data_IF_628813221887
#
_entry.id   IF_628813221887
#
_cell.length_a   1.000
_cell.length_b   1.000
_cell.length_c   1.000
_cell.angle_alpha   90.00
_cell.angle_beta   90.00
_cell.angle_gamma   90.00
#
_symmetry.space_group_name_H-M   'P 1'
#
loop_
_entity.id
_entity.type
_entity.pdbx_description
1 polymer ?
#
# COMPACT_ATOMS: atom_id res chain seq x y z
N UNK A 1 26.50 -30.26 22.50
CA UNK A 1 26.27 -29.50 21.30
C UNK A 1 25.45 -28.74 21.75
N UNK A 2 26.20 -26.94 20.97
CA UNK A 2 25.21 -26.05 21.53
C UNK A 2 24.20 -25.61 20.31
N UNK A 3 23.08 -25.28 20.70
CA UNK A 3 22.39 -25.33 20.01
C UNK A 3 22.23 -24.39 19.12
N UNK A 4 22.67 -23.46 19.80
CA UNK A 4 22.92 -22.45 18.60
C UNK A 4 24.91 -21.75 18.97
N UNK A 5 25.13 -21.39 17.43
CA UNK A 5 26.79 -21.06 17.49
C UNK A 5 26.59 -19.79 16.53
N UNK A 6 27.48 -18.51 17.16
CA UNK A 6 27.70 -17.68 15.63
C UNK A 6 29.10 -17.40 15.68
N UNK A 7 29.12 -17.14 13.99
CA UNK A 7 30.49 -17.36 13.61
C UNK A 7 30.73 -15.72 13.78
N UNK A 8 32.07 -15.96 14.75
CA UNK A 8 32.70 -14.20 14.80
C UNK A 8 33.01 -13.43 13.73
N UNK A 9 33.08 -14.29 12.70
CA UNK A 9 34.01 -13.60 11.29
C UNK A 9 32.34 -12.83 10.49
N UNK A 10 31.58 -13.26 10.22
CA UNK A 10 30.28 -12.99 10.08
C UNK A 10 29.37 -12.26 10.50
N UNK A 11 28.88 -12.79 12.01
CA UNK A 11 27.86 -12.20 12.65
C UNK A 11 26.44 -13.01 12.44
N UNK A 12 26.70 -14.40 11.88
CA UNK A 12 25.62 -14.88 11.22
C UNK A 12 25.26 -16.17 12.37
N UNK A 13 24.36 -16.31 12.95
CA UNK A 13 23.75 -17.18 13.90
C UNK A 13 23.29 -18.37 12.88
N UNK A 14 23.65 -19.75 13.78
CA UNK A 14 22.88 -20.96 13.24
C UNK A 14 22.23 -21.81 14.02
N UNK A 15 21.43 -22.31 14.02
CA UNK A 15 20.92 -23.34 14.73
C UNK A 15 21.64 -24.77 14.15
N UNK A 16 20.92 -25.95 15.57
CA UNK A 16 21.67 -27.15 15.06
C UNK A 16 20.53 -27.50 14.80
N UNK A 17 19.82 -28.24 13.86
CA UNK A 17 19.42 -29.24 13.03
C UNK A 17 19.34 -30.43 12.50
N UNK A 18 19.24 -31.66 13.57
CA UNK A 18 19.96 -32.89 13.55
C UNK A 18 20.85 -32.93 13.76
N UNK A 19 22.36 -33.18 12.59
CA UNK A 19 23.77 -32.97 12.73
C UNK A 19 24.04 -31.90 11.69
N UNK A 20 23.48 -30.76 11.13
CA UNK A 20 24.13 -29.89 10.84
C UNK A 20 23.67 -28.49 11.53
N UNK A 21 24.98 -27.56 11.37
CA UNK A 21 23.75 -26.40 11.43
C UNK A 21 23.39 -25.49 10.29
N UNK A 22 22.29 -25.03 10.52
CA UNK A 22 21.92 -23.87 9.25
C UNK A 22 21.93 -22.98 9.79
N UNK A 23 22.00 -21.54 8.88
CA UNK A 23 22.19 -20.17 9.01
C UNK A 23 20.56 -19.72 9.78
N UNK A 24 20.69 -19.23 10.73
CA UNK A 24 19.39 -17.85 11.18
C UNK A 24 19.56 -16.79 10.10
N UNK A 25 18.98 -17.12 9.05
CA UNK A 25 19.11 -15.99 8.08
C UNK A 25 17.27 -15.36 8.41
N UNK A 26 17.56 -14.25 9.16
CA UNK A 26 16.28 -13.52 8.92
C UNK A 26 16.61 -12.20 8.24
N UNK A 27 15.18 -11.66 7.38
CA UNK A 27 14.97 -10.47 6.52
C UNK A 27 15.10 -9.33 7.98
N UNK A 28 15.65 -8.74 7.84
CA UNK A 28 15.57 -7.72 8.96
C UNK A 28 14.40 -6.63 8.99
N UNK A 29 14.33 -6.66 7.64
CA UNK A 29 12.90 -5.95 6.76
C UNK A 29 11.44 -6.13 7.51
N UNK A 30 11.21 -5.15 7.98
CA UNK A 30 9.67 -5.23 8.25
C UNK A 30 8.57 -6.32 7.76
N UNK A 31 7.74 -6.57 8.78
CA UNK A 31 6.16 -7.10 8.32
C UNK A 31 5.94 -6.12 6.94
N UNK A 32 5.26 -6.16 6.20
CA UNK A 32 5.11 -5.78 4.95
C UNK A 32 3.59 -4.81 5.63
N UNK A 33 4.32 -2.89 4.93
CA UNK A 33 3.07 -1.86 5.18
C UNK A 33 1.58 -2.72 4.73
N UNK A 34 0.78 -2.04 5.62
CA UNK A 34 -0.66 -2.27 5.58
C UNK A 34 -0.91 -1.72 4.98
N UNK A 35 -1.01 -1.88 3.00
CA UNK A 35 -1.43 -1.06 2.04
C UNK A 35 -3.21 -1.30 1.92
N UNK A 36 -4.09 -0.32 1.79
CA UNK A 36 -5.05 0.24 1.64
C UNK A 36 -5.45 -0.12 0.35
N UNK A 37 -6.54 0.25 -0.55
CA UNK A 37 -7.22 0.48 -1.67
C UNK A 37 -5.89 0.75 -2.97
N UNK A 38 -5.18 1.72 -2.89
CA UNK A 38 -4.54 2.72 -3.92
C UNK A 38 -3.64 1.59 -4.16
N UNK A 39 -2.48 1.28 -2.99
CA UNK A 39 -1.34 0.90 -2.52
C UNK A 39 -1.57 -0.67 -3.59
N UNK A 40 -2.14 -1.37 -3.56
CA UNK A 40 -2.81 -2.81 -3.79
C UNK A 40 -3.17 -2.83 -5.22
N UNK A 41 -3.91 -1.60 -5.70
CA UNK A 41 -3.59 -1.70 -6.87
C UNK A 41 -2.59 -0.95 -7.81
N UNK A 42 -1.98 -0.20 -7.22
CA UNK A 42 -0.39 0.11 -7.98
C UNK A 42 0.55 -1.36 -7.70
N UNK A 43 0.83 -2.16 -6.63
CA UNK A 43 1.07 -3.30 -6.70
C UNK A 43 0.48 -4.12 -8.30
N UNK A 44 -0.83 -4.16 -8.07
CA UNK A 44 -1.55 -5.02 -9.56
C UNK A 44 -0.67 -4.45 -10.61
N UNK A 45 -1.21 -2.94 -10.92
CA UNK A 45 -0.70 -1.80 -11.85
C UNK A 45 1.17 -2.87 -12.28
N UNK A 46 1.98 -2.87 -11.48
CA UNK A 46 3.21 -2.32 -11.68
C UNK A 46 3.27 -4.43 -12.58
N UNK A 47 2.62 -5.11 -11.83
CA UNK A 47 2.83 -6.76 -11.89
C UNK A 47 2.39 -6.77 -13.30
N UNK A 48 1.41 -6.11 -13.30
CA UNK A 48 0.44 -6.45 -15.32
C UNK A 48 1.24 -5.47 -16.36
N UNK A 49 1.56 -4.38 -15.69
CA UNK A 49 1.77 -3.67 -16.95
C UNK A 49 3.29 -3.06 -17.05
N UNK A 50 3.74 -3.00 -15.68
CA UNK A 50 5.25 -2.19 -15.84
C UNK A 50 6.48 -3.07 -14.87
N UNK A 51 6.11 -4.79 -15.77
CA UNK A 51 6.95 -5.90 -14.94
C UNK A 51 8.67 -5.45 -14.74
N UNK A 52 8.96 -4.24 -15.22
CA UNK A 52 10.75 -4.47 -15.23
C UNK A 52 10.62 -3.65 -13.96
N UNK A 53 9.97 -2.48 -14.19
CA UNK A 53 9.96 -1.63 -12.58
C UNK A 53 9.67 -2.52 -11.57
N UNK A 54 8.72 -3.21 -11.80
CA UNK A 54 8.06 -4.31 -10.21
C UNK A 54 9.53 -5.27 -9.73
N UNK A 55 9.95 -5.53 -10.93
CA UNK A 55 10.71 -6.59 -10.56
C UNK A 55 12.33 -5.76 -10.30
N UNK A 56 12.64 -4.22 -10.61
CA UNK A 56 13.77 -3.71 -10.00
C UNK A 56 13.74 -3.12 -8.81
N UNK A 57 12.49 -3.09 -8.21
CA UNK A 57 11.49 -2.72 -6.83
C UNK A 57 11.81 -3.77 -6.06
N UNK A 58 11.36 -4.67 -6.53
CA UNK A 58 11.81 -5.80 -6.10
C UNK A 58 13.22 -6.75 -5.68
N UNK A 59 13.63 -6.60 -6.25
CA UNK A 59 15.38 -6.52 -6.14
C UNK A 59 16.62 -5.83 -5.43
N UNK A 60 15.41 -4.61 -5.75
CA UNK A 60 15.84 -3.93 -4.62
C UNK A 60 15.72 -3.75 -3.03
N UNK A 61 14.89 -4.20 -2.96
CA UNK A 61 13.81 -4.54 -1.27
C UNK A 61 12.95 -3.28 -1.35
N UNK A 62 12.83 -2.29 -2.31
CA UNK A 62 12.33 -1.10 -1.90
C UNK A 62 10.46 -0.99 -2.39
N UNK A 63 10.05 -2.63 -2.54
CA UNK A 63 9.18 -2.20 -3.54
C UNK A 63 7.92 -1.87 -2.73
N UNK A 64 8.16 -2.08 -1.11
CA UNK A 64 6.94 -1.97 0.00
C UNK A 64 6.64 -0.79 0.34
N UNK A 65 8.33 0.15 0.47
CA UNK A 65 8.45 1.53 0.50
C UNK A 65 7.88 2.32 -0.27
N UNK A 66 7.71 2.25 -1.52
CA UNK A 66 7.08 2.92 -3.26
C UNK A 66 5.86 2.73 -3.11
N UNK A 67 5.17 1.30 -2.56
CA UNK A 67 3.41 1.43 -2.62
C UNK A 67 3.37 2.09 -1.76
N UNK A 68 3.43 1.98 -0.24
CA UNK A 68 3.67 2.85 1.29
C UNK A 68 3.32 4.35 0.17
N UNK A 69 4.40 4.91 0.19
CA UNK A 69 4.17 6.04 -0.03
C UNK A 69 3.17 6.41 -1.38
N UNK A 70 3.13 5.86 -2.09
CA UNK A 70 1.51 6.08 -3.85
C UNK A 70 0.32 5.89 -3.08
N UNK A 71 0.65 4.99 -2.15
CA UNK A 71 -0.78 4.80 -1.20
C UNK A 71 -1.07 5.77 -0.08
N UNK A 72 -0.19 6.42 0.45
CA UNK A 72 -0.86 7.58 1.44
C UNK A 72 -1.26 8.97 0.53
N UNK A 73 -0.22 9.06 -0.24
CA UNK A 73 -0.68 10.05 -1.44
C UNK A 73 -1.32 10.23 -2.47
N UNK A 74 -2.47 9.02 -2.45
CA UNK A 74 -3.55 8.60 -3.19
C UNK A 74 -4.64 8.81 -2.21
N UNK A 75 -4.40 8.23 -1.19
CA UNK A 75 -5.31 8.26 -0.33
C UNK A 75 -5.60 9.93 0.34
N UNK A 76 -4.93 10.63 0.32
CA UNK A 76 -4.92 12.28 1.15
C UNK A 76 -5.12 13.05 -0.42
N UNK A 77 -4.76 12.45 -1.16
CA UNK A 77 -5.67 13.02 -3.07
C UNK A 77 -7.20 12.83 -2.63
N UNK A 78 -7.72 11.49 -2.17
CA UNK A 78 -8.63 10.99 -2.96
C UNK A 78 -9.68 11.71 -1.67
N UNK A 79 -9.14 11.63 -0.58
CA UNK A 79 -10.05 12.64 0.91
C UNK A 79 -9.92 13.72 0.80
N UNK A 80 -8.98 14.81 0.42
CA UNK A 80 -9.56 15.98 -0.21
C UNK A 80 -9.91 16.42 -1.13
N UNK A 81 -9.95 15.78 -2.31
CA UNK A 81 -10.65 15.45 -3.55
C UNK A 81 -12.24 15.18 -3.17
N UNK A 82 -12.61 14.27 -1.91
CA UNK A 82 -14.19 14.17 -1.98
C UNK A 82 -14.52 15.65 -0.68
N UNK A 83 -13.58 15.67 -0.14
CA UNK A 83 -14.00 16.82 0.86
C UNK A 83 -14.39 17.71 -0.31
N UNK A 84 -13.75 18.26 -1.15
CA UNK A 84 -13.55 19.93 -1.89
C UNK A 84 -15.26 19.68 -3.07
N UNK A 85 -15.22 18.24 -3.27
CA UNK A 85 -16.60 17.87 -4.17
C UNK A 85 -17.69 18.14 -3.28
N UNK A 86 -17.49 17.48 -2.39
CA UNK A 86 -18.74 17.68 -1.61
C UNK A 86 -18.91 19.45 -1.15
N UNK A 87 -18.25 19.60 -0.75
CA UNK A 87 -18.65 21.30 -0.71
C UNK A 87 -18.90 21.89 -1.56
N UNK A 88 -18.62 21.77 -3.12
CA UNK A 88 -18.97 22.38 -4.10
C UNK A 88 -20.40 21.74 -4.46
N UNK A 89 -20.85 20.40 -4.21
CA UNK A 89 -22.19 20.37 -4.57
C UNK A 89 -23.09 20.58 -3.53
N UNK A 90 -22.75 21.11 -2.34
CA UNK A 90 -23.72 21.44 -1.30
C UNK A 90 -24.13 19.96 -0.52
N UNK A 91 -23.41 18.88 -0.42
CA UNK A 91 -23.33 17.39 0.04
C UNK A 91 -23.32 17.62 1.46
N UNK A 92 -24.44 18.27 2.23
CA UNK A 92 -24.40 18.53 3.52
C UNK A 92 -25.19 17.37 4.42
N UNK A 93 -24.83 17.51 5.96
CA UNK A 93 -25.49 16.21 6.67
C UNK A 93 -27.21 17.00 6.86
N UNK A 94 -27.33 18.20 6.44
CA UNK A 94 -28.88 18.69 6.66
C UNK A 94 -29.04 17.67 5.41
N UNK A 95 -28.66 17.68 3.85
CA UNK A 95 -29.51 17.10 2.91
C UNK A 95 -29.48 15.43 3.15
N UNK A 96 -29.03 14.69 4.10
CA UNK A 96 -28.80 13.43 4.84
C UNK A 96 -30.11 13.05 5.33
N UNK A 97 -30.70 14.28 6.64
CA UNK A 97 -31.40 14.39 6.66
C UNK A 97 -32.86 14.47 6.48
N UNK A 98 -32.65 15.53 5.06
CA UNK A 98 -34.16 15.31 4.30
C UNK A 98 -34.33 14.24 3.58
N UNK A 99 -33.16 13.49 2.88
CA UNK A 99 -33.38 12.72 1.59
C UNK A 99 -31.75 12.19 1.52
N UNK A 100 -31.94 11.20 2.73
CA UNK A 100 -30.72 9.96 2.35
C UNK A 100 -30.57 9.51 1.07
N UNK A 101 -31.64 9.19 0.32
CA UNK A 101 -31.24 8.46 -1.03
C UNK A 101 -30.33 9.30 -2.09
N UNK A 102 -30.97 10.94 -1.51
CA UNK A 102 -29.76 11.49 -2.60
C UNK A 102 -28.77 11.69 -2.35
N UNK A 103 -28.45 12.23 -0.73
CA UNK A 103 -27.17 12.03 -0.60
C UNK A 103 -26.32 11.01 -0.81
N UNK A 104 -26.78 9.76 -0.25
CA UNK A 104 -25.84 8.39 -0.87
C UNK A 104 -25.67 8.44 -2.40
N UNK A 105 -26.52 8.78 -3.14
CA UNK A 105 -26.19 8.84 -4.39
C UNK A 105 -25.71 9.82 -5.19
N UNK A 106 -24.86 11.21 -4.35
CA UNK A 106 -24.41 12.18 -4.54
C UNK A 106 -22.62 11.96 -3.85
N UNK A 107 -22.85 11.76 -2.95
CA UNK A 107 -21.64 10.76 -2.26
C UNK A 107 -20.94 9.93 -2.97
N UNK A 108 -21.67 9.09 -3.52
CA UNK A 108 -21.26 8.10 -4.51
C UNK A 108 -20.52 8.53 -5.58
N UNK A 109 -21.48 9.47 -6.43
CA UNK A 109 -20.61 9.85 -7.58
C UNK A 109 -19.14 10.50 -7.18
N UNK A 110 -19.30 11.57 -6.29
CA UNK A 110 -18.28 11.97 -5.83
C UNK A 110 -16.89 11.26 -5.68
N UNK A 111 -17.31 10.06 -4.84
CA UNK A 111 -16.07 9.08 -4.69
C UNK A 111 -15.13 8.15 -6.14
N UNK A 112 -16.86 7.98 -6.44
CA UNK A 112 -16.11 7.79 -8.17
C UNK A 112 -15.19 8.49 -9.17
N UNK A 113 -15.62 9.77 -8.65
CA UNK A 113 -14.86 10.69 -9.62
C UNK A 113 -13.55 10.99 -8.87
N UNK A 114 -13.52 10.97 -8.06
CA UNK A 114 -11.63 11.17 -6.54
C UNK A 114 -11.22 9.96 -7.82
N UNK A 115 -11.85 8.95 -7.44
CA UNK A 115 -11.36 7.42 -7.26
C UNK A 115 -10.72 7.76 -8.81
N UNK A 116 -11.33 8.15 -9.73
CA UNK A 116 -11.09 8.06 -11.20
C UNK A 116 -9.63 8.58 -11.42
N UNK A 117 -9.66 10.05 -10.45
CA UNK A 117 -8.71 10.89 -10.94
C UNK A 117 -7.47 10.29 -10.18
N UNK A 118 -7.64 9.92 -8.78
CA UNK A 118 -6.85 9.69 -7.73
C UNK A 118 -6.31 8.11 -9.05
N UNK A 119 -6.33 7.29 -9.53
CA UNK A 119 -6.21 6.22 -10.62
C UNK A 119 -5.55 6.64 -11.84
N UNK A 120 -6.10 7.90 -12.17
CA UNK A 120 -5.47 8.33 -13.55
C UNK A 120 -3.70 8.81 -13.17
N UNK A 121 -3.55 9.57 -12.32
CA UNK A 121 -2.75 10.80 -12.03
C UNK A 121 -1.63 10.04 -11.11
N UNK A 122 -1.81 8.84 -9.92
CA UNK A 122 -1.47 8.90 -9.01
C UNK A 122 -0.86 7.18 -9.04
N UNK A 123 -1.93 6.42 -9.47
CA UNK A 123 -1.77 4.39 -9.57
C UNK A 123 -1.60 3.86 -10.45
N UNK A 124 -2.07 4.90 -11.96
CA UNK A 124 -1.44 4.10 -13.38
C UNK A 124 -0.21 4.79 -14.06
N UNK A 125 -0.04 5.99 -13.40
CA UNK A 125 1.27 7.00 -13.96
C UNK A 125 2.71 6.01 -13.87
#
# INVERSE_FOLDING_TARGET
MQRFITDERTGIQYELIGDYYYPCLTIENEEPPTLTKYGRMRERYLREHRKILYINLLTSGKLYEHLADIDTSACDMAEYLIKEMARKQGVTEELKGKDMMKWIGLMNNIRACADEIVLNDIVYS
#
